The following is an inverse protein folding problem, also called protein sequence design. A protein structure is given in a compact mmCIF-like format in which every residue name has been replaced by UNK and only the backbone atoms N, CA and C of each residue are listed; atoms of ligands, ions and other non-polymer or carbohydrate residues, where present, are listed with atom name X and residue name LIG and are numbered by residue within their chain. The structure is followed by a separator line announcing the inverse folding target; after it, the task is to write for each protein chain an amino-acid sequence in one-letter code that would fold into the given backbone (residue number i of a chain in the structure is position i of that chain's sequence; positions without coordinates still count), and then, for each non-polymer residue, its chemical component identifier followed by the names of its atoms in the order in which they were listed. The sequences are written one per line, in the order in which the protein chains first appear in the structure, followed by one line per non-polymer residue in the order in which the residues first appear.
data_IF_271150065294
#
_entry.id   IF_271150065294
#
_cell.length_a   1.000
_cell.length_b   1.000
_cell.length_c   1.000
_cell.angle_alpha   90.00
_cell.angle_beta   90.00
_cell.angle_gamma   90.00
#
_symmetry.space_group_name_H-M   'P 1'
#
loop_
_entity.id
_entity.type
_entity.pdbx_description
1 polymer ?
#
# COMPACT_ATOMS: atom_id res chain seq x y z
N UNK A 1 0.81 -24.84 22.12
CA UNK A 1 1.94 -24.00 21.32
C UNK A 1 0.68 -23.00 21.38
N UNK A 2 0.53 -21.74 21.77
CA UNK A 2 -0.80 -20.65 22.09
C UNK A 2 -0.50 -19.35 20.23
N UNK A 3 -1.83 -19.13 20.11
CA UNK A 3 -2.15 -18.27 19.15
C UNK A 3 -1.07 -16.87 19.55
N UNK A 4 -0.99 -16.54 20.84
CA UNK A 4 0.11 -15.50 20.87
C UNK A 4 1.88 -15.70 20.11
N UNK A 5 2.12 -16.74 20.46
CA UNK A 5 3.38 -17.28 19.72
C UNK A 5 3.42 -17.39 18.11
N UNK A 6 2.34 -17.23 17.62
CA UNK A 6 2.42 -17.79 16.29
C UNK A 6 2.02 -16.13 15.64
N UNK A 7 1.23 -15.03 16.35
CA UNK A 7 1.23 -14.28 15.79
C UNK A 7 2.61 -13.11 16.36
N UNK A 8 3.34 -13.73 17.03
CA UNK A 8 4.80 -13.35 17.37
C UNK A 8 5.90 -13.33 16.19
N UNK A 9 5.20 -14.66 15.57
CA UNK A 9 6.70 -15.15 14.55
C UNK A 9 6.08 -14.62 13.31
N UNK A 10 5.02 -14.76 13.21
CA UNK A 10 3.98 -14.16 11.51
C UNK A 10 4.87 -12.47 11.72
N UNK A 11 4.73 -11.54 12.66
CA UNK A 11 5.29 -10.25 13.06
C UNK A 11 6.66 -10.28 12.76
N UNK A 12 7.51 -10.96 13.75
CA UNK A 12 9.12 -11.08 13.30
C UNK A 12 9.03 -11.70 11.64
N UNK A 13 8.65 -12.27 11.22
CA UNK A 13 8.63 -12.70 9.58
C UNK A 13 8.58 -11.56 8.66
N UNK A 14 7.12 -10.83 8.87
CA UNK A 14 6.79 -8.83 8.45
C UNK A 14 8.65 -8.40 8.42
N UNK A 15 8.76 -8.43 9.68
CA UNK A 15 9.70 -7.13 9.74
C UNK A 15 10.94 -7.94 9.15
N UNK A 16 11.12 -9.01 9.40
CA UNK A 16 12.81 -9.53 8.52
C UNK A 16 12.11 -9.57 7.39
N UNK A 17 10.96 -9.52 6.26
CA UNK A 17 10.61 -9.11 4.86
C UNK A 17 10.93 -7.66 4.82
N UNK A 18 10.53 -6.98 5.89
CA UNK A 18 10.72 -5.54 5.43
C UNK A 18 12.13 -5.04 5.39
N UNK A 19 12.69 -6.08 6.21
CA UNK A 19 14.25 -4.99 6.51
C UNK A 19 14.98 -5.90 5.05
N UNK A 20 14.75 -6.90 4.40
CA UNK A 20 15.16 -7.70 3.09
C UNK A 20 14.48 -6.45 1.83
N UNK A 21 13.69 -5.99 2.29
CA UNK A 21 13.19 -4.88 0.78
C UNK A 21 14.25 -3.40 0.81
N UNK A 22 13.88 -3.28 2.14
CA UNK A 22 15.11 -1.86 1.99
C UNK A 22 14.10 -1.04 2.01
N UNK A 23 14.84 0.49 1.43
CA UNK A 23 13.72 1.44 1.52
C UNK A 23 12.88 1.37 0.27
N UNK A 24 11.26 1.93 1.03
CA UNK A 24 9.89 1.17 0.35
C UNK A 24 8.97 1.93 0.45
N UNK A 25 8.69 1.99 -0.96
CA UNK A 25 7.34 3.11 -0.87
C UNK A 25 6.21 2.16 -0.60
N UNK A 26 4.80 2.67 0.40
CA UNK A 26 4.29 2.04 0.93
C UNK A 26 2.97 2.91 0.53
N UNK A 27 1.99 1.79 -0.52
CA UNK A 27 0.59 2.04 -0.94
C UNK A 27 -0.38 2.05 0.71
N UNK A 28 -0.70 3.70 0.92
CA UNK A 28 -1.68 3.79 1.64
C UNK A 28 -2.80 4.49 1.19
N UNK A 29 -3.90 3.64 1.80
CA UNK A 29 -5.13 3.88 1.26
C UNK A 29 -6.83 4.01 2.47
N UNK A 30 -5.72 4.37 3.79
CA UNK A 30 -6.58 4.82 5.35
C UNK A 30 -7.46 3.62 6.01
N UNK A 31 -7.01 2.51 4.83
CA UNK A 31 -7.59 1.11 5.47
C UNK A 31 -6.99 0.15 6.83
N UNK A 32 -7.10 -0.51 7.48
CA UNK A 32 -6.95 -0.75 8.45
C UNK A 32 -6.02 -1.54 8.05
N UNK A 33 -5.76 -2.33 7.15
CA UNK A 33 -4.69 -3.14 6.63
C UNK A 33 -3.54 -2.33 6.02
N UNK A 34 -3.54 -1.61 5.34
CA UNK A 34 -2.60 -0.62 5.15
C UNK A 34 -2.32 0.43 5.83
N UNK A 35 -2.70 0.82 6.59
CA UNK A 35 -2.31 1.29 7.91
C UNK A 35 -1.42 0.84 8.84
N UNK A 36 -1.59 -0.61 9.03
CA UNK A 36 -1.06 -1.44 9.89
C UNK A 36 0.73 -1.56 9.13
N UNK A 37 0.56 -1.80 7.57
CA UNK A 37 1.71 -1.75 7.34
C UNK A 37 2.27 -1.09 7.09
N UNK A 38 2.03 0.60 7.06
CA UNK A 38 2.36 1.92 6.85
C UNK A 38 3.18 1.94 8.35
N UNK A 39 2.70 1.86 9.45
CA UNK A 39 2.56 1.61 10.56
C UNK A 39 4.46 0.10 10.75
N UNK A 40 3.76 -0.68 10.70
CA UNK A 40 5.15 -1.21 10.41
C UNK A 40 6.47 -1.78 9.92
N UNK A 41 5.98 -0.94 8.01
CA UNK A 41 6.91 -0.42 7.95
C UNK A 41 7.91 0.75 8.06
N UNK A 42 7.39 1.51 8.99
CA UNK A 42 7.41 2.67 9.43
C UNK A 42 8.52 2.32 11.02
N UNK A 43 8.11 1.44 11.46
CA UNK A 43 8.69 0.68 12.89
C UNK A 43 10.05 -0.17 12.46
N UNK A 44 10.12 -0.33 11.33
CA UNK A 44 11.31 -1.20 10.78
C UNK A 44 12.45 -0.55 10.37
N UNK A 45 11.70 0.58 8.72
CA UNK A 45 12.80 1.10 8.06
C UNK A 45 12.94 2.51 8.63
N UNK A 46 12.11 3.15 9.84
CA UNK A 46 11.66 4.43 10.06
C UNK A 46 11.64 5.12 8.97
N UNK A 47 12.91 6.14 8.40
CA UNK A 47 12.95 7.76 7.36
C UNK A 47 13.00 6.73 5.83
N UNK A 48 13.32 5.14 6.13
CA UNK A 48 13.52 4.75 4.39
C UNK A 48 12.63 4.08 4.33
N UNK A 49 11.32 4.51 4.59
CA UNK A 49 10.14 4.21 4.00
C UNK A 49 8.90 5.63 3.83
N UNK A 50 8.49 5.32 2.67
CA UNK A 50 7.08 6.45 2.22
C UNK A 50 5.76 5.84 2.40
N UNK A 51 4.90 6.35 2.82
CA UNK A 51 3.43 6.38 2.95
C UNK A 51 3.13 6.76 1.62
N UNK A 52 2.30 6.77 0.75
CA UNK A 52 1.54 7.22 -0.08
C UNK A 52 0.08 7.06 -0.70
N UNK A 53 -0.49 7.77 -0.48
CA UNK A 53 -2.09 8.15 -0.49
C UNK A 53 -2.27 8.88 -2.32
N UNK A 54 -3.27 8.14 -2.75
CA UNK A 54 -3.52 8.76 -4.23
C UNK A 54 -4.99 9.59 -3.44
N UNK A 55 -4.95 10.69 -4.02
CA UNK A 55 -5.61 11.53 -3.43
C UNK A 55 -7.05 11.96 -4.77
N UNK A 56 -7.66 10.57 -5.05
CA UNK A 56 -8.59 10.74 -6.08
C UNK A 56 -9.90 11.21 -5.65
N UNK A 57 -10.73 11.58 -6.74
CA UNK A 57 -11.97 12.60 -6.75
C UNK A 57 -13.23 11.97 -6.00
N UNK A 58 -12.82 10.25 -6.30
CA UNK A 58 -13.88 9.61 -5.97
C UNK A 58 -13.70 8.96 -4.43
N UNK A 59 -12.48 9.37 -3.88
CA UNK A 59 -11.96 9.44 -2.42
C UNK A 59 -13.25 10.19 -1.39
N UNK A 60 -13.32 9.73 -0.36
CA UNK A 60 -14.44 10.62 0.61
C UNK A 60 -13.03 11.72 0.80
N UNK A 61 -13.77 12.52 1.19
CA UNK A 61 -12.66 13.92 2.24
C UNK A 61 -12.34 13.50 3.67
N UNK A 62 -13.47 12.94 4.11
CA UNK A 62 -13.67 12.33 5.69
C UNK A 62 -12.27 11.23 5.89
N UNK A 63 -12.33 10.59 5.07
CA UNK A 63 -11.23 9.04 4.75
C UNK A 63 -10.09 9.56 4.50
N UNK A 64 -9.55 10.69 3.71
CA UNK A 64 -8.14 11.30 3.37
C UNK A 64 -8.33 11.84 4.35
N UNK A 65 -9.14 12.68 5.28
CA UNK A 65 -8.64 13.52 6.46
C UNK A 65 -8.16 12.28 7.63
N UNK A 66 -8.84 11.41 7.64
CA UNK A 66 -8.62 9.95 8.51
C UNK A 66 -7.06 9.65 8.72
N UNK A 67 -7.12 9.41 7.13
CA UNK A 67 -5.75 8.64 6.89
C UNK A 67 -4.54 9.66 7.12
N UNK A 68 -4.24 10.54 6.97
CA UNK A 68 -3.73 11.90 7.37
C UNK A 68 -3.82 12.21 8.58
N UNK A 69 -4.44 12.01 9.21
CA UNK A 69 -4.93 12.20 10.86
C UNK A 69 -3.74 11.00 11.69
N UNK A 70 -4.19 9.43 10.85
CA UNK A 70 -3.74 8.69 11.57
C UNK A 70 -2.03 8.39 11.31
N UNK A 71 -1.43 8.72 9.88
CA UNK A 71 -0.01 9.09 9.62
C UNK A 71 0.99 9.68 10.44
N UNK A 72 0.03 11.13 11.12
CA UNK A 72 0.54 12.05 11.26
C UNK A 72 0.80 11.78 13.16
N UNK A 73 0.03 11.16 13.44
CA UNK A 73 -0.23 10.76 14.69
C UNK A 73 0.84 9.56 15.26
N UNK A 74 1.10 8.90 14.14
CA UNK A 74 2.39 8.33 14.29
C UNK A 74 3.42 8.34 13.66
N UNK A 75 3.52 9.84 13.02
CA UNK A 75 4.81 10.09 13.24
C UNK A 75 5.25 9.57 11.31
N UNK A 76 4.08 8.99 10.73
CA UNK A 76 4.12 7.98 9.75
C UNK A 76 4.85 9.62 8.24
N UNK A 77 5.85 9.27 7.19
CA UNK A 77 6.35 10.30 6.48
C UNK A 77 5.22 9.66 5.51
N UNK A 78 4.24 10.98 4.92
CA UNK A 78 3.11 10.66 3.76
C UNK A 78 3.23 11.21 3.26
N UNK A 79 3.24 10.73 1.89
CA UNK A 79 2.65 11.91 0.35
C UNK A 79 1.62 11.54 -0.35
N UNK A 80 1.10 12.69 0.22
CA UNK A 80 -0.63 12.49 -0.64
C UNK A 80 -0.04 13.25 -2.80
N UNK A 81 -0.21 12.53 -3.39
CA UNK A 81 -0.35 12.43 -4.49
C UNK A 81 -1.93 12.66 -4.88
N UNK A 82 -1.85 13.67 -5.96
CA UNK A 82 -3.64 13.97 -6.40
C UNK A 82 -3.38 13.02 -7.76
N UNK A 83 -4.60 12.28 -7.96
CA UNK A 83 -4.74 11.86 -9.26
C UNK A 83 -5.92 12.13 -10.14
N UNK A 84 -5.24 12.72 -11.55
CA UNK A 84 -6.70 13.96 -11.96
C UNK A 84 -6.99 13.20 -12.45
N UNK A 85 -7.93 12.20 -11.95
CA UNK A 85 -8.74 11.41 -13.06
C UNK A 85 -10.43 11.81 -13.83
N UNK A 86 -10.74 13.42 -13.29
CA UNK A 86 -11.54 13.64 -13.72
C UNK A 86 -11.19 14.38 -15.55
N UNK A 87 -9.72 14.54 -15.30
CA UNK A 87 -9.37 15.20 -16.65
C UNK A 87 -9.62 13.46 -18.07
N UNK A 88 -9.75 12.72 -18.00
CA UNK A 88 -9.64 11.32 -18.51
C UNK A 88 -10.70 11.36 -18.75
N UNK A 89 -11.69 11.47 -20.15
CA UNK A 89 -13.05 11.39 -20.97
C UNK A 89 -13.54 10.04 -20.74
N UNK A 90 -12.31 8.80 -20.40
CA UNK A 90 -12.99 7.43 -19.84
C UNK A 90 -13.54 6.93 -18.41
N UNK A 91 -13.43 8.48 -17.65
CA UNK A 91 -14.23 7.92 -15.98
C UNK A 91 -15.13 8.45 -15.47
N UNK A 92 -15.87 9.16 -16.80
CA UNK A 92 -17.12 9.13 -17.22
C UNK A 92 -18.26 8.27 -17.47
N UNK A 93 -17.52 7.08 -17.94
CA UNK A 93 -18.26 6.12 -18.20
C UNK A 93 -18.26 4.66 -16.98
N UNK A 94 -19.69 4.79 -16.47
CA UNK A 94 -19.82 4.06 -15.41
C UNK A 94 -19.87 2.75 -15.96
N UNK A 95 -18.84 2.02 -15.57
CA UNK A 95 -18.70 0.56 -16.07
C UNK A 95 -17.53 -0.05 -14.66
N UNK A 96 -17.97 -1.50 -14.21
CA UNK A 96 -17.54 -2.32 -13.29
C UNK A 96 -16.21 -2.28 -12.95
N UNK A 97 -15.22 -1.76 -13.43
CA UNK A 97 -13.58 -1.55 -13.67
C UNK A 97 -13.15 -0.23 -13.26
N UNK A 98 -13.72 0.88 -12.55
CA UNK A 98 -13.45 1.69 -11.86
C UNK A 98 -12.26 1.38 -10.70
N UNK A 99 -12.45 0.33 -9.84
CA UNK A 99 -11.52 -0.04 -8.81
C UNK A 99 -10.17 -0.32 -9.47
N UNK A 100 -10.06 -0.61 -11.11
CA UNK A 100 -8.98 -1.24 -11.74
C UNK A 100 -8.01 -0.13 -12.51
N UNK A 101 -8.75 0.73 -12.96
CA UNK A 101 -8.13 2.05 -13.33
C UNK A 101 -7.69 2.81 -12.40
N UNK A 102 -7.68 2.93 -11.08
CA UNK A 102 -7.25 3.82 -10.06
C UNK A 102 -6.06 3.32 -9.44
N UNK A 103 -6.13 1.73 -9.83
CA UNK A 103 -4.75 0.98 -9.24
C UNK A 103 -3.67 1.04 -10.14
N UNK A 104 -4.12 0.81 -11.32
CA UNK A 104 -3.21 1.14 -12.24
C UNK A 104 -2.06 2.30 -12.51
N UNK A 105 -3.09 3.71 -12.28
CA UNK A 105 -2.44 4.95 -12.32
C UNK A 105 -1.67 5.15 -11.14
N UNK A 106 -2.40 4.70 -9.48
CA UNK A 106 -1.67 4.54 -8.63
C UNK A 106 0.34 4.04 -8.78
N UNK A 107 -0.22 2.89 -9.27
CA UNK A 107 1.42 2.36 -9.32
C UNK A 107 2.24 2.78 -10.47
N UNK A 108 1.32 3.29 -11.57
CA UNK A 108 2.56 4.07 -12.23
C UNK A 108 2.97 5.08 -11.69
N UNK A 109 2.00 5.89 -10.89
CA UNK A 109 2.59 7.39 -10.61
C UNK A 109 4.09 6.62 -9.20
N UNK A 110 3.94 5.82 -8.36
CA UNK A 110 4.43 5.69 -7.48
C UNK A 110 5.69 4.79 -8.08
N UNK A 111 5.60 3.89 -9.19
CA UNK A 111 6.82 3.76 -9.93
C UNK A 111 7.74 5.02 -9.95
N UNK A 112 7.29 5.72 -11.33
CA UNK A 112 8.13 6.89 -11.15
C UNK A 112 8.72 7.62 -10.18
N UNK A 113 7.74 7.95 -9.38
CA UNK A 113 8.12 8.25 -7.96
C UNK A 113 9.46 7.23 -7.12
N UNK A 114 9.44 6.08 -7.33
CA UNK A 114 10.16 5.25 -6.92
C UNK A 114 11.74 5.29 -7.74
N UNK A 115 11.40 4.98 -9.06
CA UNK A 115 12.69 5.69 -9.53
C UNK A 115 13.47 7.14 -9.79
N UNK A 116 12.60 8.21 -9.31
CA UNK A 116 13.17 9.54 -9.14
C UNK A 116 14.12 9.92 -8.07
N UNK A 117 13.05 8.70 -7.11
CA UNK A 117 13.60 9.05 -5.04
C UNK A 117 14.76 7.94 -5.13
N UNK A 118 14.87 7.06 -5.58
CA UNK A 118 15.65 5.98 -5.79
C UNK A 118 15.59 5.09 -4.14
N UNK A 119 13.91 4.73 -4.56
CA UNK A 119 13.45 3.51 -3.38
C UNK A 119 13.63 1.95 -4.54
N UNK A 120 13.33 1.37 -3.43
CA UNK A 120 13.84 -0.34 -3.95
C UNK A 120 12.86 -1.01 -4.71
N UNK A 121 11.60 -0.69 -3.47
CA UNK A 121 10.28 -1.30 -3.80
C UNK A 121 9.20 -0.64 -3.95
N UNK A 122 8.00 -1.17 -3.77
CA UNK A 122 7.25 -0.82 -4.03
C UNK A 122 6.25 -1.65 -2.94
N UNK A 123 5.26 -1.68 -1.96
CA UNK A 123 4.47 -2.27 -1.19
C UNK A 123 2.98 -1.74 -0.81
N UNK A 124 2.18 -3.16 -0.57
CA UNK A 124 1.34 -2.41 -0.75
C UNK A 124 0.24 -3.67 0.25
N UNK A 125 -1.24 -3.21 0.49
CA UNK A 125 -1.35 -4.27 2.16
C UNK A 125 -2.39 -4.57 1.48
N UNK A 126 -1.95 -5.66 0.71
CA UNK A 126 -2.81 -6.81 0.21
C UNK A 126 -3.09 -8.21 1.12
N UNK A 127 -3.57 -8.70 1.57
CA UNK A 127 -3.60 -10.06 2.74
C UNK A 127 -4.10 -11.54 2.37
N UNK A 128 -3.48 -11.95 2.76
CA UNK A 128 -4.69 -14.00 2.67
C UNK A 128 -6.17 -13.73 1.81
N UNK A 129 -6.57 -12.64 2.36
CA UNK A 129 -8.42 -13.40 2.50
C UNK A 129 -8.59 -12.28 1.06
N UNK A 130 -7.73 -11.38 0.52
CA UNK A 130 -8.29 -10.38 -0.46
C UNK A 130 -7.50 -11.78 -2.01
N UNK A 131 -7.26 -12.83 -1.96
CA UNK A 131 -6.87 -13.64 -3.01
C UNK A 131 -7.95 -14.09 -3.81
N UNK A 132 -9.25 -13.62 -3.31
CA UNK A 132 -10.06 -13.89 -4.58
C UNK A 132 -10.71 -12.70 -5.35
N UNK A 133 -10.12 -11.17 -5.51
CA UNK A 133 -10.42 -10.08 -5.91
C UNK A 133 -9.19 -9.87 -6.72
N UNK A 134 -8.09 -10.82 -6.66
CA UNK A 134 -7.03 -10.51 -7.40
C UNK A 134 -6.59 -10.78 -8.76
N UNK A 135 -7.26 -10.01 -10.08
CA UNK A 135 -7.58 -9.72 -11.53
C UNK A 135 -7.71 -8.11 -11.57
N UNK A 136 -6.47 -7.92 -12.20
CA UNK A 136 -5.39 -8.25 -13.28
C UNK A 136 -4.19 -7.84 -13.03
N UNK A 137 -3.91 -7.00 -11.52
CA UNK A 137 -3.30 -7.02 -10.83
C UNK A 137 -1.22 -8.08 -11.05
N UNK A 138 -1.78 -9.23 -11.31
CA UNK A 138 -0.80 -10.33 -10.55
C UNK A 138 0.41 -10.41 -11.61
N UNK A 139 0.47 -9.66 -13.26
CA UNK A 139 1.52 -9.59 -14.17
C UNK A 139 2.23 -8.08 -13.87
N UNK A 140 1.65 -7.12 -13.25
CA UNK A 140 1.80 -5.96 -12.86
C UNK A 140 2.83 -5.90 -11.20
N UNK A 141 2.49 -6.81 -10.46
CA UNK A 141 3.41 -7.29 -9.29
C UNK A 141 4.51 -7.79 -9.51
N UNK A 142 4.84 -8.42 -10.13
CA UNK A 142 5.97 -9.35 -11.30
C UNK A 142 6.99 -7.91 -11.87
N UNK A 143 6.08 -7.09 -12.56
CA UNK A 143 6.80 -6.33 -13.27
C UNK A 143 7.39 -4.89 -12.86
N UNK A 144 6.73 -4.71 -11.58
CA UNK A 144 6.98 -3.41 -10.99
C UNK A 144 7.64 -3.52 -9.49
N UNK A 145 8.31 -4.78 -9.18
CA UNK A 145 8.89 -4.84 -8.00
C UNK A 145 7.87 -4.40 -6.72
N UNK A 146 7.08 -5.16 -6.46
CA UNK A 146 5.98 -4.77 -5.91
C UNK A 146 6.37 -5.91 -4.77
N UNK A 147 6.14 -5.85 -3.86
CA UNK A 147 6.53 -6.54 -2.57
C UNK A 147 5.09 -6.76 -1.69
N UNK A 148 4.05 -8.03 -1.38
CA UNK A 148 3.21 -7.88 -0.76
C UNK A 148 3.42 -8.54 0.58
N UNK A 149 4.34 -7.98 1.67
CA UNK A 149 5.12 -8.35 2.84
C UNK A 149 3.88 -8.92 3.85
N UNK A 150 2.54 -8.28 3.32
CA UNK A 150 1.27 -9.26 4.42
C UNK A 150 1.30 -10.31 4.03
N UNK A 151 0.78 -10.70 2.69
CA UNK A 151 0.50 -11.80 2.38
C UNK A 151 2.10 -13.29 2.13
N UNK A 152 3.08 -12.52 1.97
CA UNK A 152 4.44 -13.42 2.13
C UNK A 152 4.53 -13.45 3.75
N UNK A 153 3.82 -12.75 5.00
CA UNK A 153 4.30 -13.25 6.26
C UNK A 153 2.91 -14.10 6.82
N UNK A 154 1.72 -14.71 5.71
CA UNK A 154 0.77 -15.67 6.02
C UNK A 154 -0.05 -14.68 6.77
N UNK A 155 -0.33 -13.44 6.82
CA UNK A 155 -0.84 -13.02 7.48
C UNK A 155 -2.43 -12.78 6.87
N UNK A 156 -3.12 -13.32 8.16
CA UNK A 156 -5.01 -12.82 7.57
C UNK A 156 -5.41 -11.72 8.43
N UNK A 157 -6.76 -11.12 8.21
CA UNK A 157 -7.47 -10.21 8.97
C UNK A 157 -7.41 -10.57 10.72
N UNK A 158 -7.20 -12.14 10.75
CA UNK A 158 -7.41 -12.64 12.13
C UNK A 158 -5.93 -12.50 12.76
#
# INVERSE_FOLDING_TARGET
MTELQDLSTRRAALEAGLRKVGRTLVAYSGGVDSAFLAWSAYQVLGQDMLAVIADSPSLARSQLAAAIAFANEQRIPLQVIATSEFDRAAYVRNDGNRCFHCKDELFTVMEEFRRARGFNTIAYGVNVDDQGDFRPGQRAASLHHVAAPLLDAGLTKQ
#
